data_IF_882269943320
#
_entry.id   IF_882269943320
#
_cell.length_a   1.000
_cell.length_b   1.000
_cell.length_c   1.000
_cell.angle_alpha   90.00
_cell.angle_beta   90.00
_cell.angle_gamma   90.00
#
_symmetry.space_group_name_H-M   'P 1'
#
loop_
_entity.id
_entity.type
_entity.pdbx_description
1 polymer ?
#
# COMPACT_ATOMS: atom_id res chain seq x y z
N UNK A 1 2.20 19.18 -23.90
CA UNK A 1 0.98 18.84 -24.96
C UNK A 1 1.69 17.60 -26.02
N UNK A 2 2.02 16.51 -25.72
CA UNK A 2 2.20 15.21 -25.95
C UNK A 2 1.24 14.11 -25.18
N UNK A 3 0.70 14.10 -26.07
CA UNK A 3 -0.43 12.49 -25.60
C UNK A 3 0.47 11.57 -25.96
N UNK A 4 0.89 10.79 -25.10
CA UNK A 4 1.84 9.60 -25.40
C UNK A 4 1.50 9.09 -26.04
N UNK A 5 1.80 7.77 -26.66
CA UNK A 5 1.00 7.30 -28.33
C UNK A 5 0.40 6.64 -27.50
N UNK A 6 -0.64 5.90 -28.56
CA UNK A 6 -1.83 5.22 -27.70
C UNK A 6 -1.54 3.69 -27.43
N UNK A 7 -1.63 3.06 -26.36
CA UNK A 7 -1.48 1.91 -26.21
C UNK A 7 -1.52 0.47 -27.45
N UNK A 8 -2.01 0.97 -27.98
CA UNK A 8 -2.73 0.15 -29.48
C UNK A 8 -1.29 -0.13 -30.11
N UNK A 9 -0.10 0.78 -30.28
CA UNK A 9 1.46 0.41 -30.55
C UNK A 9 2.25 -0.54 -29.80
N UNK A 10 1.98 -0.55 -28.54
CA UNK A 10 2.39 -1.78 -27.59
C UNK A 10 1.94 -3.57 -27.97
N UNK A 11 0.59 -3.12 -28.44
CA UNK A 11 0.20 -4.27 -29.22
C UNK A 11 0.82 -4.57 -30.62
N UNK A 12 2.19 -4.79 -31.06
CA UNK A 12 2.56 -4.90 -32.23
C UNK A 12 2.34 -6.84 -32.68
N UNK A 13 1.66 -7.09 -33.11
CA UNK A 13 1.59 -8.78 -33.61
C UNK A 13 1.26 -10.24 -32.94
N UNK A 14 0.67 -11.10 -33.27
CA UNK A 14 -0.36 -11.55 -32.95
C UNK A 14 -0.21 -12.51 -31.81
N UNK A 15 0.20 -11.93 -30.38
CA UNK A 15 0.13 -12.80 -29.18
C UNK A 15 -1.19 -13.04 -28.91
N UNK A 16 -2.17 -14.06 -28.51
CA UNK A 16 -3.77 -14.07 -28.07
C UNK A 16 -3.07 -14.89 -26.68
N UNK A 17 -4.13 -14.09 -25.51
CA UNK A 17 -4.34 -14.28 -24.37
C UNK A 17 -2.95 -13.63 -23.61
N UNK A 18 -2.34 -14.63 -22.25
CA UNK A 18 -1.92 -13.42 -21.58
C UNK A 18 -0.53 -13.59 -21.53
N UNK A 19 0.39 -13.91 -22.63
CA UNK A 19 1.52 -13.68 -22.84
C UNK A 19 1.48 -12.40 -23.64
N UNK A 20 0.49 -11.93 -24.33
CA UNK A 20 0.51 -10.73 -25.33
C UNK A 20 0.33 -9.51 -23.77
N UNK A 21 -0.35 -9.78 -22.76
CA UNK A 21 -0.93 -8.89 -21.60
C UNK A 21 0.03 -8.45 -20.65
N UNK A 22 1.09 -10.03 -20.54
CA UNK A 22 2.65 -9.67 -19.94
C UNK A 22 3.21 -8.53 -20.82
N UNK A 23 3.70 -8.61 -22.13
CA UNK A 23 4.11 -8.20 -22.70
C UNK A 23 3.88 -6.88 -22.42
N UNK A 24 2.73 -5.86 -22.71
CA UNK A 24 1.96 -4.99 -22.76
C UNK A 24 1.71 -4.32 -21.24
N UNK A 25 1.77 -4.65 -20.31
CA UNK A 25 2.07 -4.60 -19.19
C UNK A 25 3.09 -4.46 -19.01
N UNK A 26 4.46 -5.19 -19.29
CA UNK A 26 6.11 -4.83 -18.71
C UNK A 26 6.39 -3.52 -19.70
N UNK A 27 5.79 -3.22 -20.94
CA UNK A 27 6.11 -2.23 -21.96
C UNK A 27 5.68 -0.86 -21.09
N UNK A 28 4.08 -0.90 -21.09
CA UNK A 28 3.73 0.01 -20.17
C UNK A 28 4.48 0.53 -18.94
N UNK A 29 4.71 -0.23 -18.22
CA UNK A 29 5.30 -0.48 -16.79
C UNK A 29 6.57 0.56 -16.93
N UNK A 30 7.42 0.12 -17.67
CA UNK A 30 8.51 0.85 -18.29
C UNK A 30 8.59 1.62 -19.21
N UNK A 31 7.57 2.19 -20.05
CA UNK A 31 7.50 3.35 -20.50
C UNK A 31 6.75 4.51 -19.69
N UNK A 32 6.02 4.20 -18.44
CA UNK A 32 5.32 5.23 -17.66
C UNK A 32 6.31 4.87 -16.22
N UNK A 33 7.49 4.96 -16.61
CA UNK A 33 8.83 4.89 -15.43
C UNK A 33 8.21 4.73 -14.25
N UNK A 34 7.42 3.54 -13.69
CA UNK A 34 6.19 3.16 -12.26
C UNK A 34 7.11 3.22 -11.62
N UNK A 35 8.94 2.09 -11.95
CA UNK A 35 9.90 2.41 -10.93
C UNK A 35 10.23 4.23 -10.19
N UNK A 36 9.94 4.60 -11.08
CA UNK A 36 10.33 6.13 -10.15
C UNK A 36 9.10 6.94 -9.36
N UNK A 37 7.50 6.50 -10.18
CA UNK A 37 6.64 7.15 -9.63
C UNK A 37 6.85 6.22 -8.07
N UNK A 38 6.92 4.65 -8.21
CA UNK A 38 6.89 4.28 -6.72
C UNK A 38 8.06 4.79 -5.64
N UNK A 39 8.93 5.37 -6.35
CA UNK A 39 9.96 6.17 -5.41
C UNK A 39 9.51 7.27 -4.71
N UNK A 40 8.46 7.80 -5.02
CA UNK A 40 8.03 9.05 -5.00
C UNK A 40 6.61 8.60 -3.92
N UNK A 41 6.02 7.88 -4.21
CA UNK A 41 4.81 6.86 -3.38
C UNK A 41 5.47 6.20 -2.04
N UNK A 42 6.71 5.83 -2.01
CA UNK A 42 7.57 5.33 -0.95
C UNK A 42 8.15 5.97 -0.18
N UNK A 43 8.57 7.41 -0.70
CA UNK A 43 9.20 8.68 0.05
C UNK A 43 7.73 9.55 0.88
N UNK A 44 6.67 9.36 0.50
CA UNK A 44 5.69 10.03 1.35
C UNK A 44 5.19 9.18 2.32
N UNK A 45 4.68 8.00 1.56
CA UNK A 45 4.41 6.37 2.64
C UNK A 45 5.36 7.17 4.29
N UNK A 46 6.69 6.86 3.95
CA UNK A 46 7.86 6.63 4.65
C UNK A 46 7.61 7.56 5.41
N UNK A 47 7.40 9.40 5.24
CA UNK A 47 7.65 10.24 5.75
C UNK A 47 6.23 11.06 6.55
N UNK A 48 4.93 9.93 6.20
CA UNK A 48 3.54 9.70 6.69
C UNK A 48 3.51 8.90 8.43
N UNK A 49 4.71 8.03 8.38
CA UNK A 49 4.49 7.41 9.38
C UNK A 49 4.72 7.86 10.88
N UNK A 50 5.50 8.57 11.16
CA UNK A 50 5.84 9.52 12.07
C UNK A 50 4.70 10.06 12.71
N UNK A 51 4.25 11.36 11.92
CA UNK A 51 2.76 11.90 12.04
C UNK A 51 1.87 11.25 12.71
N UNK A 52 1.55 9.90 11.92
CA UNK A 52 0.41 8.97 11.79
C UNK A 52 1.01 8.20 13.21
N UNK A 53 1.55 7.88 13.65
CA UNK A 53 1.94 7.29 15.35
C UNK A 53 1.59 7.95 16.34
N UNK A 54 2.47 9.61 16.36
CA UNK A 54 1.86 10.33 17.21
C UNK A 54 0.60 10.66 17.44
N UNK A 55 -0.30 10.77 15.86
CA UNK A 55 -1.62 11.16 16.08
C UNK A 55 -2.53 9.65 16.37
N UNK A 56 -2.04 8.37 16.18
CA UNK A 56 -3.03 7.09 17.23
C UNK A 56 -2.75 7.13 18.22
N UNK A 57 -1.44 7.34 19.10
CA UNK A 57 -1.29 7.88 20.22
C UNK A 57 -1.81 9.05 21.04
N UNK A 58 -2.26 10.35 20.48
CA UNK A 58 -2.82 11.50 20.65
C UNK A 58 -4.27 10.71 21.25
N UNK A 59 -4.78 10.59 19.90
CA UNK A 59 -6.25 9.84 19.50
C UNK A 59 -6.70 8.95 20.74
N UNK A 60 -5.68 7.69 20.97
CA UNK A 60 -5.79 6.94 21.86
C UNK A 60 -6.28 7.55 23.37
N UNK A 61 -5.26 8.54 23.90
CA UNK A 61 -5.27 8.85 24.90
C UNK A 61 -6.22 9.86 24.71
N UNK A 62 -6.96 10.95 23.85
CA UNK A 62 -8.31 11.37 23.92
C UNK A 62 -9.36 10.81 23.81
N UNK A 63 -9.80 9.49 23.56
CA UNK A 63 -11.06 8.74 23.71
C UNK A 63 -10.79 8.11 24.62
N UNK A 64 -9.64 7.29 24.95
CA UNK A 64 -9.40 5.73 25.67
C UNK A 64 -8.89 6.54 27.40
N UNK A 65 -8.10 7.43 27.10
CA UNK A 65 -7.27 8.08 28.60
C UNK A 65 -6.17 7.35 28.75
N UNK A 66 -5.42 7.69 29.53
CA UNK A 66 -3.37 6.94 29.35
C UNK A 66 -3.38 5.60 29.09
N UNK A 67 -4.78 4.97 30.03
CA UNK A 67 -4.62 3.49 29.99
C UNK A 67 -4.64 2.88 28.04
N UNK A 68 -5.48 3.96 27.58
CA UNK A 68 -5.47 3.08 26.45
C UNK A 68 -4.40 3.81 25.49
N UNK A 69 -3.78 4.67 25.66
CA UNK A 69 -2.64 5.32 24.94
C UNK A 69 -1.44 4.47 25.61
N UNK A 70 -1.26 4.18 26.78
CA UNK A 70 0.19 3.00 27.27
C UNK A 70 -0.53 1.85 26.45
N UNK A 71 -1.80 1.27 26.29
CA UNK A 71 -1.72 -0.13 25.21
C UNK A 71 -1.14 -0.22 23.86
N UNK A 72 -1.48 1.19 23.50
CA UNK A 72 -1.37 1.73 22.07
C UNK A 72 0.10 1.59 21.88
N UNK A 73 1.14 2.62 22.92
CA UNK A 73 2.35 2.56 23.20
C UNK A 73 2.75 1.09 22.99
N UNK A 74 2.75 0.44 24.07
CA UNK A 74 3.42 -1.13 24.29
C UNK A 74 2.97 -2.17 23.07
N UNK A 75 2.45 -1.70 22.76
CA UNK A 75 2.40 -2.90 21.40
C UNK A 75 3.13 -2.10 19.96
N UNK A 76 3.40 -1.24 20.11
CA UNK A 76 3.86 -0.20 19.25
C UNK A 76 5.48 -0.79 19.54
N UNK A 77 5.55 -0.33 20.69
CA UNK A 77 7.55 -0.50 21.29
C UNK A 77 7.48 -2.01 20.76
N UNK A 78 6.68 -3.16 20.86
CA UNK A 78 6.72 -4.32 20.99
C UNK A 78 7.49 -4.62 19.37
N UNK A 79 7.26 -3.75 18.73
CA UNK A 79 7.06 -4.10 17.02
C UNK A 79 8.36 -3.23 16.79
N UNK A 80 8.76 -2.08 17.53
CA UNK A 80 10.08 -1.38 17.06
C UNK A 80 11.37 -2.24 17.48
N UNK A 81 12.19 -2.21 17.00
CA UNK A 81 14.04 -2.30 17.43
C UNK A 81 13.82 -1.41 18.73
N UNK A 82 14.78 -1.72 19.55
CA UNK A 82 15.26 -0.76 20.71
C UNK A 82 15.98 0.41 20.39
N UNK A 83 16.52 0.71 19.44
CA UNK A 83 16.84 2.20 19.03
C UNK A 83 14.89 3.27 19.03
N UNK A 84 14.27 2.56 17.81
CA UNK A 84 13.19 2.98 18.11
C UNK A 84 12.23 3.55 18.92
N UNK A 85 12.04 2.11 20.03
CA UNK A 85 11.33 2.20 21.49
C UNK A 85 11.91 3.44 21.95
N UNK A 86 12.98 3.89 22.42
CA UNK A 86 13.59 5.11 23.22
C UNK A 86 13.34 6.54 22.10
N UNK A 87 13.61 6.31 21.22
CA UNK A 87 12.90 7.67 20.31
C UNK A 87 11.59 8.21 20.32
N UNK A 88 10.53 6.65 20.21
CA UNK A 88 8.88 7.06 20.20
C UNK A 88 8.68 7.58 21.88
N UNK A 89 9.58 6.85 22.67
CA UNK A 89 9.00 6.27 24.21
C UNK A 89 9.64 8.45 24.56
N UNK A 90 10.91 8.79 24.05
CA UNK A 90 11.31 9.96 24.81
C UNK A 90 10.04 11.54 23.56
N UNK A 91 9.39 10.97 22.58
CA UNK A 91 9.13 11.99 22.29
C UNK A 91 7.40 11.70 22.52
N UNK A 92 6.69 10.69 23.21
CA UNK A 92 5.35 10.65 23.89
C UNK A 92 5.72 11.04 25.40
N UNK A 93 6.62 10.99 26.04
CA UNK A 93 6.72 11.03 28.19
C UNK A 93 7.33 12.46 27.85
N UNK A 94 7.83 13.15 26.71
CA UNK A 94 8.13 14.58 26.74
C UNK A 94 6.80 15.79 27.05
N UNK A 95 6.07 15.83 28.20
CA UNK A 95 4.72 16.23 28.23
C UNK A 95 4.95 17.97 28.60
N UNK A 96 5.95 18.36 28.09
CA UNK A 96 6.10 19.46 28.02
C UNK A 96 5.62 19.74 26.06
N UNK A 97 4.69 20.23 25.87
CA UNK A 97 4.00 20.80 24.22
C UNK A 97 3.21 19.44 23.58
N UNK A 98 2.45 18.44 24.14
CA UNK A 98 1.84 17.64 23.96
C UNK A 98 0.92 18.30 22.62
N UNK A 99 0.40 19.06 23.38
CA UNK A 99 -0.58 20.24 22.03
C UNK A 99 -0.37 20.04 21.01
N UNK A 100 0.85 21.16 20.73
CA UNK A 100 1.50 21.90 19.86
C UNK A 100 2.01 20.18 18.91
N UNK A 101 2.92 19.13 19.59
CA UNK A 101 3.21 18.38 18.48
C UNK A 101 2.59 17.49 18.07
N UNK A 102 1.19 17.72 18.67
CA UNK A 102 -0.43 16.67 18.05
C UNK A 102 -0.80 17.53 17.32
N UNK A 103 -0.57 19.11 16.84
CA UNK A 103 -0.41 20.07 15.49
C UNK A 103 -0.05 20.19 14.70
N UNK A 104 1.82 19.85 15.24
CA UNK A 104 2.60 19.35 13.92
C UNK A 104 2.33 18.37 13.40
N UNK A 105 2.14 17.18 14.06
CA UNK A 105 2.07 15.66 13.72
C UNK A 105 0.92 16.13 12.92
N UNK A 106 -0.19 16.25 12.95
CA UNK A 106 -1.24 16.25 12.10
C UNK A 106 -0.80 17.22 10.68
N UNK A 107 -0.79 18.26 11.13
CA UNK A 107 -0.16 19.19 9.53
C UNK A 107 0.80 18.22 8.58
N UNK A 108 1.50 17.75 9.23
CA UNK A 108 2.56 17.16 9.22
C UNK A 108 2.30 15.39 8.20
N UNK A 109 1.78 14.46 8.76
CA UNK A 109 0.17 13.37 8.32
C UNK A 109 -0.38 14.29 7.36
N UNK A 110 -1.60 15.15 7.64
CA UNK A 110 -2.41 15.64 6.33
C UNK A 110 -1.37 15.95 5.39
N UNK A 111 -0.53 16.80 5.49
CA UNK A 111 0.63 17.38 3.69
C UNK A 111 1.11 15.95 3.38
N UNK A 112 1.79 14.67 3.72
CA UNK A 112 2.10 13.65 3.49
C UNK A 112 1.17 12.70 2.72
N UNK A 113 -0.05 12.36 3.24
CA UNK A 113 -1.08 12.24 3.53
C UNK A 113 -1.54 12.96 1.57
N UNK A 114 -2.06 14.22 1.57
CA UNK A 114 -1.97 14.58 0.41
C UNK A 114 -0.90 14.46 -0.86
N UNK A 115 0.21 14.62 -0.26
CA UNK A 115 0.78 14.08 -1.54
C UNK A 115 1.28 12.93 -1.78
N UNK A 116 0.90 11.43 -1.26
CA UNK A 116 1.00 10.02 -1.14
C UNK A 116 -0.12 10.06 -1.98
N UNK A 117 -1.31 10.58 -1.74
CA UNK A 117 -2.43 10.49 -2.64
C UNK A 117 -2.10 11.02 -3.83
N UNK A 118 -1.80 12.39 -3.89
CA UNK A 118 -1.87 12.90 -4.99
C UNK A 118 -0.28 12.18 -5.83
N UNK A 119 0.50 11.41 -5.55
CA UNK A 119 1.22 10.88 -5.98
C UNK A 119 0.58 9.59 -6.84
N UNK A 120 0.14 8.75 -6.01
CA UNK A 120 -0.73 7.72 -6.53
C UNK A 120 -1.87 7.83 -7.74
N UNK A 121 -2.83 9.25 -7.44
CA UNK A 121 -3.85 9.52 -8.38
C UNK A 121 -3.15 9.74 -9.26
N UNK A 122 -1.59 10.38 -10.08
CA UNK A 122 -1.00 10.69 -10.80
C UNK A 122 -0.66 9.70 -11.68
N UNK A 123 0.04 8.42 -10.74
CA UNK A 123 0.62 7.36 -11.09
C UNK A 123 -1.20 6.75 -12.47
N UNK A 124 -1.94 6.60 -11.14
CA UNK A 124 -3.18 6.08 -12.36
C UNK A 124 -3.14 6.89 -13.53
N UNK A 125 -3.44 8.18 -13.26
CA UNK A 125 -3.85 8.78 -14.67
C UNK A 125 -2.61 8.49 -15.97
N UNK A 126 -1.30 8.56 -15.38
CA UNK A 126 -0.08 7.78 -16.36
C UNK A 126 -0.43 7.02 -16.27
N UNK A 127 -1.05 5.94 -16.15
CA UNK A 127 -1.29 4.25 -16.30
C UNK A 127 -2.45 4.13 -17.43
N UNK A 128 -3.52 5.12 -17.32
CA UNK A 128 -4.83 4.88 -18.32
C UNK A 128 -4.77 6.02 -19.32
N UNK A 129 -3.62 6.58 -19.37
CA UNK A 129 -4.04 7.66 -20.57
C UNK A 129 -4.95 8.42 -20.41
N UNK A 130 -4.91 8.94 -19.27
CA UNK A 130 -6.38 9.68 -19.19
C UNK A 130 -5.63 11.30 -18.32
N UNK A 131 -5.55 12.85 -18.58
CA UNK A 131 -5.09 13.52 -17.72
C UNK A 131 -6.27 14.26 -17.13
N UNK A 132 -6.64 13.35 -16.03
CA UNK A 132 -8.16 13.73 -15.17
C UNK A 132 -7.74 15.24 -14.32
N UNK A 133 -7.79 16.30 -14.08
CA UNK A 133 -7.06 17.29 -13.01
C UNK A 133 -8.32 16.94 -11.56
N UNK A 134 -8.18 15.78 -10.90
CA UNK A 134 -8.83 15.77 -9.86
C UNK A 134 -8.59 16.66 -8.52
N UNK A 135 -9.86 17.48 -8.83
CA UNK A 135 -9.74 18.77 -7.60
C UNK A 135 -8.72 18.08 -6.43
N UNK A 136 -8.82 19.03 -4.97
CA UNK A 136 -8.39 18.77 -4.15
C UNK A 136 -9.19 18.04 -3.12
N UNK A 137 -10.60 17.97 -2.71
CA UNK A 137 -11.35 17.73 -2.55
C UNK A 137 -11.79 16.47 -3.22
N UNK A 138 -11.49 16.63 -4.49
CA UNK A 138 -11.87 14.82 -5.01
C UNK A 138 -10.93 13.85 -4.45
N UNK A 139 -9.62 14.25 -4.34
CA UNK A 139 -8.00 14.03 -3.74
C UNK A 139 -8.63 13.23 -3.15
N UNK A 140 -9.18 14.08 -1.44
CA UNK A 140 -9.07 13.92 -0.06
C UNK A 140 -10.32 12.94 -0.04
N UNK A 141 -10.92 12.77 -0.88
CA UNK A 141 -12.53 12.03 -0.81
C UNK A 141 -12.26 10.97 -1.22
N UNK A 142 -11.03 10.44 -2.40
CA UNK A 142 -10.85 9.38 -2.93
C UNK A 142 -9.92 8.63 -2.11
N UNK A 143 -8.93 9.37 -1.35
CA UNK A 143 -7.79 8.70 -0.17
C UNK A 143 -8.85 8.40 1.08
N UNK A 144 -9.50 8.96 1.62
CA UNK A 144 -10.23 8.40 2.39
C UNK A 144 -11.34 7.36 2.57
N UNK A 145 -11.73 7.03 0.97
CA UNK A 145 -12.47 6.17 0.95
C UNK A 145 -11.30 5.01 0.35
N UNK A 146 -10.25 5.20 0.08
CA UNK A 146 -9.21 4.37 -0.08
C UNK A 146 -8.41 3.72 1.40
N UNK A 147 -8.46 4.58 2.50
CA UNK A 147 -7.95 4.26 3.65
C UNK A 147 -8.72 4.03 4.39
N UNK A 148 -10.30 3.91 3.98
CA UNK A 148 -11.56 3.34 4.96
C UNK A 148 -11.69 1.53 4.62
N UNK A 149 -11.24 1.86 3.16
CA UNK A 149 -11.64 0.64 2.52
C UNK A 149 -10.49 -0.84 2.58
N UNK A 150 -8.93 -0.06 2.99
CA UNK A 150 -7.95 -0.54 3.35
C UNK A 150 -8.11 -1.21 4.63
N UNK A 151 -8.49 -0.38 5.71
CA UNK A 151 -9.13 -0.02 7.12
C UNK A 151 -10.10 -1.51 7.34
N UNK A 152 -11.16 -1.82 6.45
CA UNK A 152 -12.12 -2.53 6.70
C UNK A 152 -11.88 -4.08 6.16
N UNK A 153 -10.58 -4.24 5.01
CA UNK A 153 -10.25 -5.25 4.35
C UNK A 153 -9.49 -5.52 5.64
N UNK A 154 -8.14 -5.23 5.88
CA UNK A 154 -7.67 -5.35 7.22
C UNK A 154 -8.52 -6.20 8.18
N UNK A 155 -9.06 -5.39 9.22
CA UNK A 155 -10.17 -5.82 9.68
C UNK A 155 -10.54 -7.12 9.50
N UNK A 156 -11.23 -7.73 8.33
CA UNK A 156 -12.07 -8.61 8.06
C UNK A 156 -10.95 -9.52 7.71
N UNK A 157 -9.18 -9.55 7.40
CA UNK A 157 -8.05 -9.89 7.41
C UNK A 157 -7.86 -10.71 8.98
N UNK A 158 -8.54 -9.63 9.91
CA UNK A 158 -7.77 -10.10 11.36
C UNK A 158 -8.78 -11.16 11.80
N UNK A 159 -10.02 -10.46 11.68
CA UNK A 159 -10.91 -11.15 12.51
C UNK A 159 -11.53 -12.70 11.66
N UNK A 160 -11.12 -12.65 10.07
CA UNK A 160 -10.87 -14.39 9.70
C UNK A 160 -9.91 -14.85 10.08
N UNK A 161 -8.86 -14.51 10.62
CA UNK A 161 -7.86 -15.22 10.86
C UNK A 161 -7.90 -14.94 12.28
N UNK A 162 -8.12 -14.65 13.34
CA UNK A 162 -8.75 -14.84 14.62
C UNK A 162 -9.61 -16.21 14.82
N UNK A 163 -11.06 -16.18 13.96
CA UNK A 163 -11.84 -17.14 14.33
C UNK A 163 -11.22 -18.34 13.42
N UNK A 164 -10.43 -18.61 12.64
CA UNK A 164 -9.42 -19.88 12.09
C UNK A 164 -9.04 -20.14 13.10
N UNK A 165 -8.14 -19.43 13.68
CA UNK A 165 -7.14 -19.98 14.70
C UNK A 165 -7.96 -20.32 16.48
N UNK A 166 -9.39 -20.15 16.49
CA UNK A 166 -9.66 -20.36 17.41
C UNK A 166 -10.69 -21.92 16.79
N UNK A 167 -10.17 -22.64 15.46
CA UNK A 167 -11.25 -24.00 15.13
C UNK A 167 -9.62 -24.91 16.01
N UNK A 168 -9.74 -26.19 16.99
CA UNK A 168 -9.29 -26.90 17.08
C UNK A 168 -8.53 -27.71 15.98
N UNK A 169 -8.16 -27.52 15.04
CA UNK A 169 -8.28 -28.20 13.25
C UNK A 169 -7.02 -27.97 12.97
N UNK A 170 -5.85 -29.39 13.60
CA UNK A 170 -4.63 -29.50 13.36
C UNK A 170 -4.28 -29.92 11.87
N UNK A 171 -4.83 -29.77 10.74
CA UNK A 171 -5.08 -30.48 9.41
C UNK A 171 -4.39 -29.26 8.39
N UNK A 172 -3.04 -30.27 8.26
CA UNK A 172 -1.95 -30.27 7.30
C UNK A 172 -3.18 -28.81 5.67
N UNK A 173 -4.00 -29.39 5.40
CA UNK A 173 -5.02 -29.12 4.37
C UNK A 173 -5.40 -27.65 4.62
N UNK A 174 -5.81 -27.32 6.32
CA UNK A 174 -6.23 -25.76 7.02
C UNK A 174 -5.16 -24.69 6.63
N UNK A 175 -3.78 -25.12 6.85
CA UNK A 175 -2.65 -24.47 6.90
C UNK A 175 -2.80 -23.82 5.32
N UNK A 176 -2.90 -24.63 4.56
CA UNK A 176 -2.80 -24.15 2.94
C UNK A 176 -3.94 -23.35 2.81
N UNK A 177 -5.52 -23.97 2.83
CA UNK A 177 -6.47 -23.10 2.59
C UNK A 177 -6.51 -21.72 3.20
N UNK A 178 -5.67 -21.61 4.57
CA UNK A 178 -5.96 -20.41 5.21
C UNK A 178 -4.66 -19.43 4.48
N UNK A 179 -3.63 -19.89 3.93
CA UNK A 179 -2.96 -19.18 3.76
C UNK A 179 -3.35 -18.62 2.31
N UNK A 180 -4.20 -19.20 1.71
CA UNK A 180 -4.71 -18.84 0.52
C UNK A 180 -5.85 -18.31 0.58
N UNK A 181 -6.65 -18.16 1.44
CA UNK A 181 -8.12 -17.25 1.81
C UNK A 181 -6.85 -16.19 2.74
N UNK A 182 -6.13 -16.06 2.99
CA UNK A 182 -5.49 -14.93 3.55
C UNK A 182 -5.00 -14.13 2.47
N UNK A 183 -4.28 -14.54 1.29
CA UNK A 183 -3.92 -14.30 0.37
C UNK A 183 -4.95 -13.50 -0.54
N UNK A 184 -6.18 -14.35 -0.65
CA UNK A 184 -7.38 -13.63 -1.27
C UNK A 184 -8.09 -12.71 -0.98
N UNK A 185 -8.01 -13.03 0.84
CA UNK A 185 -8.92 -11.28 1.40
C UNK A 185 -7.66 -10.57 1.88
N UNK A 186 -6.01 -10.43 1.66
CA UNK A 186 -5.34 -9.42 0.96
C UNK A 186 -5.65 -8.77 -0.28
N UNK A 187 -6.14 -9.71 -1.50
CA UNK A 187 -6.51 -8.94 -2.81
C UNK A 187 -7.90 -7.93 -2.48
N UNK A 188 -8.71 -8.16 -1.57
CA UNK A 188 -9.72 -7.32 -0.84
C UNK A 188 -9.08 -5.64 -0.68
N UNK A 189 -8.03 -5.92 0.37
CA UNK A 189 -7.01 -4.88 0.53
C UNK A 189 -7.01 -3.68 -0.68
N UNK A 190 -6.44 -4.49 -1.78
CA UNK A 190 -6.49 -3.69 -2.82
C UNK A 190 -7.12 -3.34 -4.06
N UNK A 191 -8.50 -3.76 -3.62
CA UNK A 191 -9.50 -3.71 -4.69
C UNK A 191 -10.28 -1.86 -4.07
N UNK A 192 -10.14 -1.24 -3.07
CA UNK A 192 -10.63 0.42 -2.86
C UNK A 192 -9.65 1.20 -3.68
N UNK A 193 -8.22 0.86 -3.96
CA UNK A 193 -7.31 1.32 -4.69
C UNK A 193 -7.50 1.39 -6.12
N UNK A 194 -7.64 0.05 -6.44
CA UNK A 194 -8.04 0.12 -8.04
C UNK A 194 -9.34 0.27 -8.55
N UNK A 195 -10.38 0.63 -7.53
CA UNK A 195 -11.85 1.11 -7.97
C UNK A 195 -12.24 2.59 -7.93
N UNK A 196 -11.31 3.35 -7.13
CA UNK A 196 -11.20 4.49 -6.69
C UNK A 196 -10.74 5.62 -7.48
N UNK A 197 -8.86 5.26 -7.73
CA UNK A 197 -7.94 5.85 -8.27
C UNK A 197 -7.69 6.07 -9.69
N UNK A 198 -8.22 4.79 -10.58
CA UNK A 198 -8.38 5.23 -11.95
C UNK A 198 -9.38 6.44 -12.28
N UNK A 199 -8.92 7.51 -13.45
CA UNK A 199 -9.02 8.80 -13.65
C UNK A 199 -10.87 8.21 -14.62
N UNK A 200 -11.05 6.83 -14.65
CA UNK A 200 -12.32 6.34 -15.51
C UNK A 200 -13.37 5.09 -14.77
N UNK A 201 -14.30 5.28 -15.18
CA UNK A 201 -15.34 4.96 -14.71
C UNK A 201 -14.53 3.05 -14.67
N UNK A 202 -14.87 2.21 -13.82
CA UNK A 202 -14.48 0.71 -14.09
C UNK A 202 -15.21 -0.06 -13.28
N UNK A 203 -15.76 -1.10 -13.27
CA UNK A 203 -16.45 -1.72 -12.69
C UNK A 203 -15.85 -2.79 -11.73
N UNK A 204 -16.03 -3.60 -10.74
CA UNK A 204 -15.35 -4.41 -9.65
C UNK A 204 -14.59 -5.47 -10.92
N UNK A 205 -15.39 -5.80 -11.50
CA UNK A 205 -15.16 -7.26 -12.66
C UNK A 205 -13.59 -6.79 -13.34
N UNK A 206 -13.84 -5.58 -13.78
CA UNK A 206 -12.27 -5.33 -14.55
C UNK A 206 -11.24 -4.85 -13.76
N UNK A 207 -11.27 -4.63 -11.90
CA UNK A 207 -10.43 -4.39 -11.21
C UNK A 207 -9.53 -5.19 -10.81
N UNK A 208 -10.66 -6.25 -10.45
CA UNK A 208 -9.88 -8.07 -10.05
C UNK A 208 -8.78 -8.80 -11.03
N UNK A 209 -8.19 -8.64 -11.94
CA UNK A 209 -7.22 -8.99 -12.13
C UNK A 209 -5.89 -8.15 -11.57
N UNK A 210 -5.90 -6.96 -11.41
CA UNK A 210 -4.55 -6.22 -11.32
C UNK A 210 -4.68 -6.86 -9.36
N UNK A 211 -5.90 -6.55 -9.03
CA UNK A 211 -5.66 -6.84 -7.19
C UNK A 211 -5.31 -8.55 -7.23
N UNK A 212 -5.78 -9.07 -7.86
CA UNK A 212 -4.88 -10.64 -7.81
C UNK A 212 -3.49 -10.62 -8.30
N UNK A 213 -2.92 -9.97 -9.00
CA UNK A 213 -1.63 -9.41 -9.45
C UNK A 213 -0.75 -8.75 -8.14
N UNK A 214 -1.37 -8.19 -7.88
CA UNK A 214 -0.56 -7.20 -6.43
C UNK A 214 -0.91 -8.24 -5.14
N UNK A 215 -2.21 -9.33 -4.98
CA UNK A 215 -1.87 -10.08 -4.01
C UNK A 215 -0.96 -11.00 -3.84
N UNK A 216 -0.37 -11.44 -5.02
CA UNK A 216 0.69 -12.53 -5.71
C UNK A 216 2.04 -11.88 -5.46
N UNK A 217 2.20 -10.32 -6.10
CA UNK A 217 3.54 -9.56 -5.84
C UNK A 217 3.60 -9.30 -4.54
N UNK A 218 2.53 -9.41 -3.67
CA UNK A 218 2.63 -8.59 -1.98
C UNK A 218 2.91 -10.08 -1.51
N UNK A 219 2.63 -11.36 -1.63
CA UNK A 219 3.34 -12.73 -0.94
C UNK A 219 5.02 -12.61 -1.43
N UNK A 220 5.12 -12.33 -2.53
CA UNK A 220 6.62 -12.53 -2.91
C UNK A 220 7.68 -11.54 -2.15
N UNK A 221 6.97 -10.57 -2.37
CA UNK A 221 7.61 -9.28 -1.35
C UNK A 221 7.79 -9.89 0.27
N UNK A 222 6.55 -10.23 0.83
CA UNK A 222 6.35 -10.68 2.15
C UNK A 222 7.46 -12.01 2.26
N UNK A 223 8.04 -13.11 0.80
CA UNK A 223 8.97 -14.13 1.01
C UNK A 223 10.42 -13.21 1.09
N UNK A 224 9.87 -12.31 0.43
CA UNK A 224 11.87 -11.57 0.07
C UNK A 224 11.87 -11.18 1.51
N UNK A 225 11.10 -10.43 2.13
CA UNK A 225 11.33 -9.79 3.39
C UNK A 225 11.73 -10.79 4.54
N UNK A 226 10.94 -12.18 4.62
CA UNK A 226 11.55 -13.23 5.39
C UNK A 226 12.90 -13.55 5.22
N UNK A 227 13.18 -13.71 3.63
CA UNK A 227 14.93 -14.68 3.65
C UNK A 227 15.83 -13.25 4.45
N UNK A 228 15.43 -12.20 4.03
CA UNK A 228 16.03 -10.82 4.20
C UNK A 228 16.12 -11.14 6.16
N UNK A 229 15.44 -11.13 6.38
CA UNK A 229 14.53 -10.91 7.91
C UNK A 229 15.67 -11.86 8.93
N UNK A 230 15.73 -13.72 8.30
CA UNK A 230 16.35 -14.94 8.78
C UNK A 230 18.17 -14.30 8.18
N UNK A 231 18.52 -13.48 7.66
CA UNK A 231 19.60 -13.15 7.33
C UNK A 231 20.26 -11.70 8.18
N UNK A 232 19.45 -10.78 8.36
CA UNK A 232 19.49 -9.94 9.03
C UNK A 232 20.05 -9.85 10.64
N UNK A 233 20.85 -10.51 11.29
CA UNK A 233 21.46 -10.79 11.95
C UNK A 233 23.23 -10.70 11.64
N UNK A 234 23.22 -11.46 10.53
CA UNK A 234 24.85 -11.24 10.15
C UNK A 234 24.90 -9.56 9.80
N UNK A 235 24.24 -8.83 9.16
CA UNK A 235 24.39 -7.62 8.97
C UNK A 235 24.16 -6.43 9.65
N UNK A 236 24.10 -6.95 11.27
CA UNK A 236 24.06 -6.27 12.63
C UNK A 236 24.94 -4.99 12.49
N UNK A 237 25.73 -4.64 11.86
CA UNK A 237 26.99 -3.64 11.55
C UNK A 237 25.83 -2.12 10.92
N UNK A 238 24.81 -2.38 10.68
CA UNK A 238 23.72 -1.06 10.25
C UNK A 238 22.84 -0.50 11.12
N UNK A 239 22.54 -1.32 12.02
CA UNK A 239 21.73 -0.64 13.26
C UNK A 239 20.39 -0.03 12.42
N UNK A 240 20.17 0.66 13.61
CA UNK A 240 18.93 1.64 12.67
C UNK A 240 18.79 2.11 11.25
N UNK A 241 19.81 2.80 11.28
CA UNK A 241 20.14 3.22 9.51
C UNK A 241 19.49 2.30 8.42
N UNK A 242 20.20 0.76 8.75
CA UNK A 242 20.16 -0.56 8.21
C UNK A 242 18.46 -0.41 8.06
N UNK A 243 17.58 -0.37 9.46
CA UNK A 243 16.27 -0.33 9.19
C UNK A 243 15.39 0.36 8.56
N UNK A 244 16.08 1.46 8.55
CA UNK A 244 14.84 2.54 7.86
C UNK A 244 15.10 2.12 6.09
N UNK A 245 16.42 2.00 6.01
CA UNK A 245 16.65 1.19 4.50
C UNK A 245 15.87 0.70 3.79
N UNK A 246 16.16 -0.57 4.44
CA UNK A 246 15.03 -1.76 4.55
C UNK A 246 13.86 -1.34 4.06
N UNK A 247 12.98 -0.48 5.25
CA UNK A 247 11.79 -0.53 5.70
C UNK A 247 11.29 0.71 4.12
N UNK A 248 12.22 1.73 3.55
CA UNK A 248 11.79 2.29 2.23
C UNK A 248 12.17 1.57 1.18
N UNK A 249 13.14 0.61 1.31
CA UNK A 249 12.95 -0.35 0.06
C UNK A 249 12.08 -1.26 -0.25
N UNK A 250 11.33 -2.07 0.91
CA UNK A 250 10.19 -2.53 0.88
C UNK A 250 9.25 -1.72 0.63
N UNK A 251 8.68 -0.28 1.18
CA UNK A 251 8.03 0.43 0.52
C UNK A 251 7.76 0.87 -0.57
N UNK A 252 8.84 0.69 -1.48
CA UNK A 252 9.52 0.98 -3.06
C UNK A 252 8.95 -0.08 -3.51
N UNK A 253 8.93 -1.33 -3.24
CA UNK A 253 8.64 -2.64 -3.63
C UNK A 253 7.52 -2.87 -3.44
N UNK A 254 6.31 -2.19 -2.67
CA UNK A 254 4.72 -2.55 -2.15
C UNK A 254 4.23 -1.73 -3.01
N UNK A 255 4.87 -0.43 -3.42
CA UNK A 255 4.23 0.61 -4.27
C UNK A 255 4.69 -0.07 -5.72
N UNK A 256 5.83 -0.67 -6.49
CA UNK A 256 5.66 -0.85 -7.60
C UNK A 256 4.90 -2.35 -7.93
N UNK A 257 4.52 -3.20 -7.10
CA UNK A 257 3.30 -3.86 -6.79
C UNK A 257 2.24 -3.95 -6.97
N UNK A 258 1.78 -2.57 -6.22
CA UNK A 258 0.06 -1.99 -6.52
C UNK A 258 0.19 -0.84 -7.97
N UNK A 259 0.88 -0.40 -8.40
CA UNK A 259 1.17 -0.21 -10.23
C UNK A 259 1.33 -0.68 -10.89
N UNK A 260 2.13 -2.14 -10.88
CA UNK A 260 1.80 -3.07 -11.82
C UNK A 260 0.47 -3.84 -12.04
N UNK A 261 -0.30 -3.93 -10.59
CA UNK A 261 -1.63 -4.73 -10.60
C UNK A 261 -2.50 -3.21 -11.68
N UNK A 262 -2.10 -1.96 -11.05
CA UNK A 262 -2.90 -1.09 -12.03
C UNK A 262 -2.76 -1.16 -13.60
N UNK A 263 -1.75 -1.57 -13.91
CA UNK A 263 -1.28 -1.59 -15.28
C UNK A 263 -1.55 -2.71 -16.44
N UNK A 264 -1.72 -3.74 -15.19
CA UNK A 264 -2.79 -4.87 -15.81
C UNK A 264 -4.08 -4.79 -15.91
N UNK A 265 -4.48 -3.84 -15.07
CA UNK A 265 -6.01 -3.49 -15.23
C UNK A 265 -6.19 -2.79 -16.48
N UNK A 266 -5.31 -1.31 -16.66
CA UNK A 266 -5.26 -0.55 -17.77
C UNK A 266 -4.98 -1.33 -19.20
N UNK A 267 -4.23 -2.03 -19.37
CA UNK A 267 -4.06 -3.07 -20.07
C UNK A 267 -4.93 -4.12 -20.81
N UNK A 268 -5.38 -4.63 -19.68
CA UNK A 268 -6.96 -5.08 -19.83
C UNK A 268 -8.42 -4.66 -20.52
N UNK A 269 -8.45 -3.47 -20.23
CA UNK A 269 -9.17 -2.48 -20.61
C UNK A 269 -9.17 -2.03 -21.88
N UNK A 270 -8.09 -1.39 -22.26
CA UNK A 270 -7.68 -1.26 -23.64
C UNK A 270 -7.98 -2.65 -24.54
N UNK A 271 -7.75 -3.84 -24.30
CA UNK A 271 -7.89 -4.92 -25.21
C UNK A 271 -9.42 -5.19 -25.04
N UNK A 272 -10.51 -4.54 -24.44
CA UNK A 272 -11.96 -5.41 -24.44
C UNK A 272 -12.28 -4.65 -25.85
N UNK A 273 -13.21 -5.29 -26.52
CA UNK A 273 -13.49 -4.89 -27.84
C UNK A 273 -14.65 -3.64 -27.47
N UNK A 274 -15.13 -2.22 -27.84
CA UNK A 274 -15.96 -1.47 -27.28
C UNK A 274 -17.03 -2.18 -27.78
N UNK A 275 -18.04 -3.07 -26.69
CA UNK A 275 -19.41 -3.38 -26.90
C UNK A 275 -20.18 -2.04 -27.11
N UNK A 276 -20.40 -1.53 -28.70
CA UNK A 276 -21.46 -0.64 -28.78
C UNK A 276 -22.97 -0.41 -27.93
#
# INVERSE_FOLDING_TARGET
MSSGPPIGQYVLAPLEGAAATIRATVVLAADRNLTYLAAGIAFYALVSIIPLILLIVAGASFLGGEALADRVTGILSQQLSSAGQDSVTQTLTSTSGRGTASVVGFLGLAWSALKLFRGLDQAFDELYLDDVDTSLLGQVRNGFVVVVGIALAVGLVVAVGVALSALPLDVPLLNVLGSLLLTAVLGLAFLPIYYVLPPVDVSIREVLPGAAVSAGGWVILQLGFRIYAANATRYAAYGLIGAVLLFVTWLYFASIVVLLGGAVNAVLRETRPEIG
#
